data_IF_831705305686
#
_entry.id   IF_831705305686
#
_cell.length_a   1.000
_cell.length_b   1.000
_cell.length_c   1.000
_cell.angle_alpha   90.00
_cell.angle_beta   90.00
_cell.angle_gamma   90.00
#
_symmetry.space_group_name_H-M   'P 1'
#
loop_
_entity.id
_entity.type
_entity.pdbx_description
1 polymer ?
#
# COMPACT_ATOMS: atom_id res chain seq x y z
N UNK A 1 36.32 -1.64 17.00
CA UNK A 1 35.47 -2.79 16.26
C UNK A 1 34.38 -1.67 15.12
N UNK A 2 34.34 -1.15 14.17
CA UNK A 2 34.01 -0.33 13.53
C UNK A 2 32.30 -1.17 12.98
N UNK A 3 31.42 -0.81 13.42
CA UNK A 3 29.92 -1.05 13.58
C UNK A 3 29.69 -0.51 12.22
N UNK A 4 29.83 -2.02 11.70
CA UNK A 4 29.37 -1.89 10.08
C UNK A 4 28.10 -1.00 9.47
N UNK A 5 27.75 -0.28 8.50
CA UNK A 5 26.47 0.43 8.45
C UNK A 5 25.93 -0.74 8.26
N UNK A 6 24.54 -0.79 8.98
CA UNK A 6 22.98 -1.44 8.11
C UNK A 6 23.01 -0.90 6.67
N UNK A 7 22.30 -2.03 5.88
CA UNK A 7 22.12 -2.39 4.19
C UNK A 7 20.98 -2.75 4.26
N UNK A 8 20.27 -1.45 3.65
CA UNK A 8 18.81 -2.22 3.23
C UNK A 8 18.48 -2.40 1.72
N UNK A 9 18.63 -3.59 1.20
CA UNK A 9 18.32 -3.73 -0.44
C UNK A 9 16.77 -3.42 -0.76
N UNK A 10 16.65 -2.13 -1.91
CA UNK A 10 15.08 -2.45 -2.21
C UNK A 10 15.04 -2.89 -3.56
N UNK A 11 14.69 -3.60 -4.57
CA UNK A 11 13.92 -3.60 -5.80
C UNK A 11 13.06 -2.60 -5.93
N UNK A 12 13.20 -1.70 -6.63
CA UNK A 12 12.23 -0.50 -7.60
C UNK A 12 12.21 -0.39 -8.78
N UNK A 13 10.91 -0.64 -9.21
CA UNK A 13 11.06 -0.42 -10.53
C UNK A 13 11.19 1.03 -11.00
N UNK A 14 12.16 1.32 -11.41
CA UNK A 14 12.88 3.04 -12.17
C UNK A 14 12.22 3.17 -13.49
N UNK A 15 12.48 1.72 -14.02
CA UNK A 15 11.86 1.58 -15.22
C UNK A 15 10.52 0.42 -15.40
N UNK A 16 9.88 0.29 -17.16
CA UNK A 16 8.66 -0.69 -16.97
C UNK A 16 7.51 0.02 -16.71
N UNK A 17 6.42 -0.31 -16.74
CA UNK A 17 5.25 -0.16 -16.45
C UNK A 17 4.77 0.80 -14.77
N UNK A 18 5.99 0.52 -14.33
CA UNK A 18 5.10 0.88 -12.61
C UNK A 18 6.22 1.94 -12.41
N UNK A 19 7.38 2.28 -13.10
CA UNK A 19 8.49 3.63 -12.97
C UNK A 19 7.97 4.43 -12.21
N UNK A 20 6.43 5.02 -12.77
CA UNK A 20 5.68 6.10 -11.62
C UNK A 20 5.60 5.99 -10.50
N UNK A 21 5.46 4.68 -10.17
CA UNK A 21 5.21 4.43 -8.50
C UNK A 21 6.68 4.21 -7.97
N UNK A 22 7.63 3.49 -8.68
CA UNK A 22 9.26 3.36 -7.85
C UNK A 22 9.76 4.17 -8.14
N UNK A 23 9.22 4.98 -8.62
CA UNK A 23 10.15 6.88 -8.52
C UNK A 23 9.57 7.34 -7.35
N UNK A 24 8.42 7.38 -6.63
CA UNK A 24 7.75 7.76 -5.27
C UNK A 24 8.46 6.86 -4.29
N UNK A 25 8.39 5.31 -5.05
CA UNK A 25 9.08 4.71 -3.26
C UNK A 25 10.61 4.98 -3.32
N UNK A 26 11.34 5.25 -4.29
CA UNK A 26 12.98 5.56 -4.42
C UNK A 26 13.23 6.93 -3.30
N UNK A 27 12.12 7.94 -3.67
CA UNK A 27 11.89 9.59 -3.63
C UNK A 27 11.91 9.84 -2.06
N UNK A 28 10.68 8.66 -1.57
CA UNK A 28 10.33 8.58 0.09
C UNK A 28 11.66 8.02 0.60
N UNK A 29 12.34 7.17 0.16
CA UNK A 29 13.36 6.54 1.22
C UNK A 29 14.63 6.96 1.05
N UNK A 30 15.08 8.04 0.25
CA UNK A 30 15.87 8.45 -0.07
C UNK A 30 15.64 9.92 1.03
N UNK A 31 14.65 10.67 1.01
CA UNK A 31 14.11 11.29 1.98
C UNK A 31 14.31 10.94 3.57
N UNK A 32 13.83 9.41 3.75
CA UNK A 32 13.70 8.65 4.89
C UNK A 32 15.23 8.92 5.50
N UNK A 33 16.57 8.86 4.21
CA UNK A 33 17.86 8.03 4.68
C UNK A 33 18.51 9.42 5.38
N UNK A 34 18.01 10.37 4.50
CA UNK A 34 18.26 11.66 5.03
C UNK A 34 18.84 12.45 6.59
N UNK A 35 17.13 11.48 7.39
CA UNK A 35 17.36 11.35 8.44
C UNK A 35 18.33 10.03 9.32
N UNK A 36 18.76 8.94 8.34
CA UNK A 36 19.29 7.94 9.18
C UNK A 36 20.52 7.91 8.37
N UNK A 37 21.47 8.85 8.67
CA UNK A 37 22.87 8.63 7.37
C UNK A 37 23.57 7.60 8.09
N UNK A 38 23.46 6.59 9.47
CA UNK A 38 23.86 5.51 9.49
C UNK A 38 23.69 4.30 9.00
N UNK A 39 22.47 4.24 7.81
CA UNK A 39 21.98 3.42 7.19
C UNK A 39 22.55 3.76 5.62
N UNK A 40 22.70 2.58 4.88
CA UNK A 40 22.80 2.73 3.77
C UNK A 40 21.99 1.31 2.85
N UNK A 41 20.55 2.72 1.69
CA UNK A 41 20.02 2.12 0.90
C UNK A 41 21.16 1.70 -0.30
N UNK A 42 20.87 0.73 -0.68
CA UNK A 42 20.86 -0.08 -2.29
C UNK A 42 19.98 -0.31 -2.76
N UNK A 43 19.58 0.65 -3.79
CA UNK A 43 18.20 0.49 -4.78
C UNK A 43 18.74 0.05 -5.79
N UNK A 44 17.77 -1.09 -6.41
CA UNK A 44 17.94 -1.53 -7.45
C UNK A 44 17.14 -2.12 -9.08
N UNK A 45 16.83 -1.56 -9.78
CA UNK A 45 15.86 -1.38 -10.82
C UNK A 45 15.61 -2.68 -11.27
N UNK A 46 14.04 -2.88 -10.71
CA UNK A 46 13.33 -4.14 -11.01
C UNK A 46 12.91 -4.27 -12.56
N UNK A 47 12.71 -3.30 -13.16
CA UNK A 47 12.60 -3.30 -14.54
C UNK A 47 10.75 -3.29 -14.64
N UNK A 48 9.94 -3.10 -13.42
CA UNK A 48 8.35 -4.00 -13.71
C UNK A 48 8.52 -5.21 -14.00
N UNK A 49 9.39 -5.86 -13.91
CA UNK A 49 9.45 -7.18 -14.50
C UNK A 49 9.51 -8.89 -13.44
N UNK A 50 8.90 -9.78 -13.47
CA UNK A 50 8.99 -10.40 -12.24
C UNK A 50 10.40 -11.42 -12.63
N UNK A 51 10.63 -11.33 -13.29
CA UNK A 51 11.60 -12.05 -13.90
C UNK A 51 13.26 -11.49 -13.33
N UNK A 52 13.48 -10.67 -13.59
CA UNK A 52 14.51 -9.60 -13.16
C UNK A 52 14.40 -9.73 -11.70
N UNK A 53 13.59 -9.95 -10.70
CA UNK A 53 13.77 -10.05 -9.45
C UNK A 53 14.75 -11.63 -9.14
N UNK A 54 14.75 -12.58 -9.96
CA UNK A 54 15.52 -13.59 -9.77
C UNK A 54 16.91 -13.58 -9.88
N UNK A 55 17.37 -12.03 -10.37
CA UNK A 55 18.72 -11.59 -10.49
C UNK A 55 18.66 -10.89 -9.20
N UNK A 56 17.85 -9.57 -9.28
CA UNK A 56 17.96 -8.17 -8.52
C UNK A 56 18.00 -9.04 -6.67
N UNK A 57 17.19 -9.98 -6.54
CA UNK A 57 17.07 -10.32 -4.95
C UNK A 57 18.35 -11.04 -4.15
N UNK A 58 18.57 -12.22 -5.21
CA UNK A 58 19.35 -12.91 -4.74
C UNK A 58 20.70 -12.36 -4.62
N UNK A 59 20.93 -11.20 -5.43
CA UNK A 59 22.05 -10.19 -5.08
C UNK A 59 22.33 -9.04 -4.27
N UNK A 60 20.91 -8.56 -4.04
CA UNK A 60 20.36 -7.46 -2.57
C UNK A 60 20.87 -8.47 -1.48
N UNK A 61 20.26 -9.64 -1.73
CA UNK A 61 20.41 -10.72 -0.12
C UNK A 61 21.76 -10.61 -0.15
N UNK A 62 22.87 -10.98 -1.30
CA UNK A 62 24.24 -11.34 -0.82
C UNK A 62 24.75 -10.07 -0.32
N UNK A 63 24.16 -9.17 -0.06
CA UNK A 63 25.21 -7.99 0.55
C UNK A 63 24.47 -7.22 1.52
N UNK A 64 23.07 -7.23 1.32
CA UNK A 64 22.26 -6.25 2.42
C UNK A 64 21.70 -7.41 3.89
N UNK A 65 21.55 -6.55 4.89
CA UNK A 65 21.15 -7.27 6.12
C UNK A 65 19.69 -7.22 5.67
N UNK A 66 18.91 -6.23 5.39
CA UNK A 66 17.72 -5.92 5.59
C UNK A 66 17.49 -6.03 3.74
N UNK A 67 16.07 -6.60 3.40
CA UNK A 67 15.46 -6.29 2.31
C UNK A 67 13.89 -6.05 2.34
N UNK A 68 13.62 -4.73 1.55
CA UNK A 68 12.26 -3.98 1.15
C UNK A 68 12.15 -5.05 -0.49
N UNK A 69 10.62 -5.37 -0.13
CA UNK A 69 9.68 -5.60 -1.12
C UNK A 69 9.33 -4.59 -1.94
N UNK A 70 9.18 -5.26 -3.56
CA UNK A 70 8.85 -4.35 -4.67
C UNK A 70 7.63 -3.99 -4.82
N UNK A 71 7.32 -3.08 -5.34
CA UNK A 71 5.94 -2.50 -6.30
C UNK A 71 5.89 -3.31 -7.35
N UNK A 72 4.70 -4.20 -7.39
CA UNK A 72 3.34 -4.50 -6.75
C UNK A 72 3.10 -5.45 -6.65
N UNK A 73 1.59 -6.03 -6.67
CA UNK A 73 1.19 -7.67 -5.91
C UNK A 73 1.89 -8.43 -6.91
N UNK A 74 2.04 -8.28 -7.79
CA UNK A 74 2.62 -9.29 -9.22
C UNK A 74 3.96 -9.45 -8.79
N UNK A 75 5.01 -8.58 -8.69
CA UNK A 75 6.44 -8.39 -8.58
C UNK A 75 6.65 -9.08 -6.55
N UNK A 76 5.43 -8.50 -6.15
CA UNK A 76 6.33 -9.19 -4.45
C UNK A 76 5.29 -10.99 -4.35
N UNK A 77 4.60 -11.29 -5.28
CA UNK A 77 3.92 -12.65 -5.07
C UNK A 77 5.83 -13.15 -5.73
N UNK A 78 6.64 -13.01 -6.93
CA UNK A 78 7.49 -13.53 -7.28
C UNK A 78 8.65 -13.17 -6.02
N UNK A 79 8.93 -11.97 -5.24
CA UNK A 79 9.73 -11.77 -4.27
C UNK A 79 9.24 -12.21 -3.00
N UNK A 80 8.43 -12.82 -2.58
CA UNK A 80 7.66 -13.67 -1.66
C UNK A 80 8.65 -15.13 -1.69
N UNK A 81 8.53 -15.48 -2.67
CA UNK A 81 8.59 -16.91 -3.40
C UNK A 81 10.18 -16.93 -3.28
N UNK A 82 11.06 -16.24 -3.33
CA UNK A 82 12.97 -15.87 -3.61
C UNK A 82 13.65 -15.80 -2.41
N UNK A 83 12.63 -15.29 -1.53
CA UNK A 83 12.65 -14.77 0.23
C UNK A 83 12.44 -15.83 0.88
N UNK A 84 11.33 -16.99 0.82
CA UNK A 84 11.70 -17.91 1.61
C UNK A 84 12.43 -19.07 1.03
N UNK A 85 12.87 -18.81 -0.38
CA UNK A 85 14.11 -19.62 -0.79
C UNK A 85 15.66 -19.60 -0.51
N UNK A 86 15.84 -18.66 -0.17
CA UNK A 86 17.08 -17.78 0.15
C UNK A 86 16.99 -17.59 1.93
N UNK A 87 16.12 -17.94 2.58
CA UNK A 87 15.86 -17.89 3.91
C UNK A 87 15.95 -16.04 4.53
N UNK A 88 15.20 -15.25 3.87
CA UNK A 88 15.25 -14.10 3.87
C UNK A 88 13.80 -13.33 4.43
N UNK A 89 14.21 -12.45 5.17
CA UNK A 89 12.88 -11.41 5.56
C UNK A 89 12.48 -10.64 4.23
N UNK A 90 11.42 -10.46 3.63
CA UNK A 90 10.93 -9.31 2.89
C UNK A 90 10.28 -8.28 3.43
N UNK A 91 10.30 -7.38 3.87
CA UNK A 91 9.27 -6.18 4.16
C UNK A 91 8.83 -5.58 3.44
N UNK A 92 7.17 -6.17 2.74
CA UNK A 92 6.39 -5.97 1.74
C UNK A 92 5.94 -4.60 1.71
N UNK A 93 6.02 -3.43 1.25
CA UNK A 93 5.28 -2.31 0.96
C UNK A 93 4.40 -1.88 -0.41
N UNK A 94 4.31 -3.16 -1.26
CA UNK A 94 4.11 -2.88 -3.02
C UNK A 94 2.69 -3.89 -3.03
N UNK A 95 2.86 -4.76 -2.28
CA UNK A 95 1.92 -6.07 -2.38
C UNK A 95 0.81 -6.32 -1.62
N UNK A 96 -0.13 -5.63 -1.59
CA UNK A 96 -1.49 -5.70 -1.19
C UNK A 96 -2.43 -6.91 -1.22
N UNK A 97 -2.17 -8.01 -2.63
CA UNK A 97 -2.72 -9.08 -2.40
C UNK A 97 -2.99 -9.79 -1.38
N UNK A 98 -4.17 -10.45 -0.56
CA UNK A 98 -4.35 -11.14 0.56
C UNK A 98 -3.38 -12.56 0.48
N UNK A 99 -3.49 -13.01 -1.04
CA UNK A 99 -3.06 -14.08 -1.20
C UNK A 99 -1.49 -14.00 -1.33
N UNK A 100 -0.76 -12.84 -1.18
CA UNK A 100 0.96 -12.56 -1.32
C UNK A 100 1.28 -12.20 0.31
N UNK A 101 0.06 -11.39 1.13
CA UNK A 101 0.97 -11.08 2.34
C UNK A 101 0.49 -12.76 3.29
N UNK A 102 -0.02 -13.32 3.10
CA UNK A 102 0.26 -14.62 3.34
C UNK A 102 0.78 -15.67 2.99
N UNK A 103 0.92 -15.85 1.46
CA UNK A 103 1.65 -17.16 0.86
C UNK A 103 3.10 -17.42 1.68
N UNK A 104 3.74 -16.80 2.76
CA UNK A 104 5.11 -16.90 2.75
C UNK A 104 5.53 -16.71 3.91
N UNK A 105 4.78 -17.56 5.38
CA UNK A 105 4.72 -17.01 6.80
C UNK A 105 6.16 -17.42 7.22
N UNK A 106 6.23 -16.26 8.05
CA UNK A 106 8.42 -16.82 8.34
C UNK A 106 9.18 -15.86 7.33
N UNK A 107 8.65 -15.27 6.24
CA UNK A 107 9.23 -14.51 5.20
C UNK A 107 8.43 -13.16 4.57
N UNK A 108 7.64 -13.13 4.78
CA UNK A 108 7.15 -12.07 4.20
C UNK A 108 6.06 -11.09 5.16
N UNK A 109 6.44 -9.99 5.87
CA UNK A 109 5.89 -8.78 6.73
C UNK A 109 5.21 -7.60 5.73
N UNK A 110 3.86 -7.63 5.55
CA UNK A 110 3.21 -7.03 5.36
C UNK A 110 2.97 -5.21 5.75
N UNK A 111 3.27 -4.20 5.70
CA UNK A 111 2.92 -3.05 6.47
C UNK A 111 1.33 -2.60 5.56
N UNK A 112 1.05 -3.00 4.38
CA UNK A 112 -0.59 -2.22 3.88
C UNK A 112 -1.22 -3.42 4.28
N UNK A 113 -2.93 -2.25 4.21
CA UNK A 113 -4.33 -3.20 4.14
C UNK A 113 -3.96 -4.22 3.24
N UNK A 114 -5.11 -5.53 3.41
CA UNK A 114 -4.76 -6.64 2.35
C UNK A 114 -6.21 -5.93 1.35
N UNK A 115 -5.99 -6.17 0.48
CA UNK A 115 -6.95 -5.75 -1.31
C UNK A 115 -8.34 -5.95 -0.56
N UNK A 116 -8.33 -7.02 0.26
CA UNK A 116 -10.39 -8.07 0.78
C UNK A 116 -10.40 -6.43 1.23
N UNK A 117 -9.80 -5.36 2.19
CA UNK A 117 -10.24 -4.62 2.54
C UNK A 117 -10.30 -3.26 2.77
N UNK A 118 -9.98 -3.09 1.21
CA UNK A 118 -10.00 -1.52 0.85
C UNK A 118 -11.22 -1.38 0.62
N UNK A 119 -12.34 -2.00 0.64
CA UNK A 119 -14.20 -0.91 0.73
C UNK A 119 -14.34 -0.77 2.17
N UNK A 120 -13.58 -1.73 2.99
CA UNK A 120 -14.56 -1.22 4.34
C UNK A 120 -14.87 -0.01 4.54
N UNK A 121 -13.61 0.82 4.44
CA UNK A 121 -13.80 2.36 5.06
C UNK A 121 -15.13 2.93 3.82
N UNK A 122 -15.43 2.61 2.85
CA UNK A 122 -16.40 3.48 1.82
C UNK A 122 -17.96 2.66 2.27
N UNK A 123 -18.08 1.32 2.28
CA UNK A 123 -18.76 0.57 2.97
C UNK A 123 -19.72 1.04 4.31
N UNK A 124 -18.80 1.41 4.85
CA UNK A 124 -18.81 2.04 6.39
C UNK A 124 -19.11 3.14 5.88
N UNK A 125 -18.77 4.34 5.77
CA UNK A 125 -19.09 5.24 5.19
C UNK A 125 -20.25 5.27 4.67
N UNK A 126 -21.19 4.53 3.98
CA UNK A 126 -22.57 4.50 3.51
C UNK A 126 -23.46 3.74 4.34
N UNK A 127 -22.84 2.78 5.23
CA UNK A 127 -23.92 2.39 6.50
C UNK A 127 -24.06 3.38 7.89
N UNK A 128 -23.21 4.44 7.74
CA UNK A 128 -23.37 5.72 8.64
C UNK A 128 -23.79 6.69 7.89
N UNK A 129 -24.27 6.98 7.19
CA UNK A 129 -25.48 7.48 6.71
C UNK A 129 -26.60 7.42 6.17
N UNK A 130 -27.03 6.16 6.78
CA UNK A 130 -28.31 5.16 6.50
C UNK A 130 -28.39 4.90 4.91
N UNK A 131 -27.20 4.94 3.86
CA UNK A 131 -27.94 4.96 2.81
C UNK A 131 -27.72 2.69 2.39
N UNK A 132 -28.65 2.62 1.80
CA UNK A 132 -28.67 1.25 1.47
C UNK A 132 -29.51 0.87 0.26
N UNK A 133 -29.02 1.97 -0.77
CA UNK A 133 -28.89 1.56 -1.88
C UNK A 133 -28.19 0.47 -2.39
N UNK A 134 -28.34 0.34 -3.61
CA UNK A 134 -27.65 -1.43 -3.71
C UNK A 134 -26.15 -0.82 -4.41
N UNK A 135 -25.62 -1.57 -3.97
CA UNK A 135 -23.61 -1.26 -4.73
C UNK A 135 -23.61 -1.86 -5.77
N UNK A 136 -23.14 -1.30 -6.48
CA UNK A 136 -22.41 -2.29 -8.17
C UNK A 136 -21.19 -2.19 -8.16
N UNK A 137 -20.39 -3.58 -8.21
CA UNK A 137 -19.38 -3.16 -7.83
C UNK A 137 -19.07 -3.97 -9.24
N UNK A 138 -17.71 -2.79 -10.18
CA UNK A 138 -17.35 -3.07 -11.19
C UNK A 138 -15.82 -3.87 -11.14
N UNK A 139 -15.26 -4.46 -11.00
CA UNK A 139 -13.80 -5.36 -11.07
C UNK A 139 -13.41 -5.57 -12.23
N UNK A 140 -11.77 -4.71 -12.11
CA UNK A 140 -10.69 -5.07 -12.85
C UNK A 140 -10.32 -6.18 -13.66
N UNK A 141 -9.21 -6.78 -14.08
CA UNK A 141 -8.75 -7.55 -14.29
C UNK A 141 -7.71 -7.84 -13.36
N UNK A 142 -7.27 -9.39 -12.96
CA UNK A 142 -6.43 -9.98 -11.91
C UNK A 142 -6.60 -10.49 -10.53
N UNK A 143 -5.69 -10.83 -10.00
CA UNK A 143 -6.39 -11.60 -8.67
C UNK A 143 -6.59 -10.25 -7.74
N UNK A 144 -5.92 -9.17 -8.04
CA UNK A 144 -6.12 -8.29 -6.78
C UNK A 144 -7.39 -7.52 -6.91
N UNK A 145 -7.63 -7.08 -8.02
CA UNK A 145 -9.18 -6.41 -8.42
C UNK A 145 -10.09 -7.68 -7.89
N UNK A 146 -9.69 -8.99 -7.98
CA UNK A 146 -11.13 -10.00 -7.57
C UNK A 146 -11.08 -9.50 -6.49
N UNK A 147 -9.76 -9.81 -5.50
CA UNK A 147 -9.91 -9.62 -4.09
C UNK A 147 -10.45 -8.25 -3.09
N UNK A 148 -10.22 -7.19 -3.98
CA UNK A 148 -10.71 -6.21 -3.45
C UNK A 148 -12.50 -5.60 -4.13
N UNK A 149 -12.87 -6.62 -4.80
CA UNK A 149 -14.30 -6.69 -5.55
C UNK A 149 -15.28 -7.81 -4.54
N UNK A 150 -14.46 -8.62 -4.45
CA UNK A 150 -14.91 -9.52 -3.21
C UNK A 150 -14.93 -9.31 -2.02
N UNK A 151 -13.72 -8.33 -1.57
CA UNK A 151 -14.14 -7.75 -0.31
C UNK A 151 -14.91 -6.79 0.00
N UNK A 152 -15.30 -5.85 -1.07
CA UNK A 152 -16.77 -5.39 -1.50
C UNK A 152 -17.43 -5.70 -0.77
N UNK A 153 -17.70 -7.03 -1.44
CA UNK A 153 -19.12 -7.59 -1.41
C UNK A 153 -19.40 -8.13 -0.20
N UNK A 154 -18.15 -8.65 0.44
CA UNK A 154 -18.39 -9.35 2.09
C UNK A 154 -18.65 -7.75 2.93
N UNK A 155 -18.00 -6.56 2.95
CA UNK A 155 -18.14 -5.64 3.28
C UNK A 155 -19.45 -5.02 3.42
N UNK A 156 -19.74 -5.13 2.08
CA UNK A 156 -21.31 -4.68 2.05
C UNK A 156 -22.45 -5.23 2.91
N UNK A 157 -22.49 -6.46 2.35
CA UNK A 157 -23.17 -7.79 3.02
C UNK A 157 -23.48 -7.52 4.63
N UNK A 158 -22.24 -7.68 5.27
CA UNK A 158 -22.29 -7.50 6.60
C UNK A 158 -23.23 -6.31 7.00
N UNK A 159 -23.35 -5.34 6.27
CA UNK A 159 -24.02 -3.89 6.75
C UNK A 159 -25.26 -3.93 6.26
N UNK A 160 -25.98 -5.23 5.21
CA UNK A 160 -27.48 -5.18 4.91
C UNK A 160 -27.32 -4.16 3.60
N UNK A 161 -26.63 -4.02 2.95
CA UNK A 161 -26.49 -3.37 1.08
C UNK A 161 -26.11 -4.23 -0.01
N UNK A 162 -27.28 -4.74 -0.24
CA UNK A 162 -27.46 -5.11 -1.39
C UNK A 162 -26.45 -5.01 -2.96
N UNK A 163 -25.72 -6.55 -3.24
CA UNK A 163 -24.46 -6.00 -4.73
C UNK A 163 -24.89 -6.63 -5.87
N UNK A 164 -24.47 -6.19 -6.83
CA UNK A 164 -24.32 -6.51 -7.80
C UNK A 164 -23.17 -6.13 -8.77
N UNK A 165 -22.60 -7.44 -9.18
CA UNK A 165 -21.67 -7.30 -9.79
C UNK A 165 -21.50 -6.97 -11.36
N UNK A 166 -20.93 -5.75 -12.17
CA UNK A 166 -20.62 -5.50 -12.86
C UNK A 166 -22.09 -4.94 -14.41
N UNK A 167 -22.39 -4.34 -15.10
CA UNK A 167 -23.17 -3.57 -16.14
C UNK A 167 -23.73 -2.65 -15.82
N UNK A 168 -24.47 -1.91 -16.13
CA UNK A 168 -24.83 -0.04 -16.42
C UNK A 168 -25.21 0.56 -15.08
N UNK A 169 -25.45 1.69 -14.96
CA UNK A 169 -25.09 2.41 -13.47
C UNK A 169 -26.16 3.58 -13.37
N UNK A 170 -27.02 3.77 -12.96
CA UNK A 170 -27.91 4.87 -12.74
C UNK A 170 -27.99 5.70 -11.37
N UNK A 171 -28.81 6.49 -11.26
CA UNK A 171 -28.82 6.83 -9.98
C UNK A 171 -29.39 6.33 -9.06
N UNK A 172 -29.93 5.11 -9.29
CA UNK A 172 -30.18 4.42 -8.15
C UNK A 172 -29.44 3.19 -7.08
N UNK A 173 -27.97 3.78 -8.13
CA UNK A 173 -26.84 2.71 -7.43
C UNK A 173 -25.59 3.77 -6.70
N UNK A 174 -25.16 3.00 -6.16
CA UNK A 174 -23.60 3.19 -5.48
C UNK A 174 -23.04 2.66 -6.17
N UNK A 175 -21.77 2.96 -7.10
CA UNK A 175 -20.65 2.35 -7.58
C UNK A 175 -19.34 2.38 -6.83
N UNK A 176 -18.97 1.58 -6.84
CA UNK A 176 -17.54 1.02 -6.43
C UNK A 176 -16.53 0.08 -7.32
N UNK A 177 -15.58 0.99 -8.17
CA UNK A 177 -14.75 0.31 -8.79
C UNK A 177 -13.45 -0.18 -8.28
N UNK A 178 -13.40 -1.36 -8.80
CA UNK A 178 -12.05 -2.30 -8.08
C UNK A 178 -11.01 -2.62 -9.36
N UNK A 179 -10.46 -2.14 -10.15
CA UNK A 179 -9.70 -1.68 -11.19
C UNK A 179 -8.06 -1.38 -10.91
N UNK A 180 -7.27 -1.37 -12.19
CA UNK A 180 -6.22 -0.63 -12.06
C UNK A 180 -6.56 0.58 -12.59
N UNK A 181 -5.65 1.40 -12.03
CA UNK A 181 -6.12 3.08 -12.65
C UNK A 181 -6.60 3.31 -13.98
N UNK A 182 -6.40 3.24 -14.66
CA UNK A 182 -6.57 3.00 -16.42
C UNK A 182 -8.42 2.92 -16.42
N UNK A 183 -8.42 1.39 -15.71
CA UNK A 183 -9.68 0.52 -15.80
C UNK A 183 -10.59 1.42 -14.84
N UNK A 184 -10.74 1.70 -13.71
CA UNK A 184 -11.60 2.89 -13.06
C UNK A 184 -11.41 3.85 -13.29
N UNK A 185 -10.78 4.48 -14.46
CA UNK A 185 -10.97 6.01 -14.80
C UNK A 185 -12.09 5.73 -15.72
N UNK A 186 -11.76 4.38 -16.64
CA UNK A 186 -12.46 4.21 -18.11
C UNK A 186 -14.50 3.87 -17.51
N UNK A 187 -14.62 3.23 -16.03
CA UNK A 187 -15.73 2.78 -15.89
C UNK A 187 -16.18 4.18 -15.16
N UNK A 188 -15.37 4.98 -14.62
CA UNK A 188 -16.18 6.25 -13.46
C UNK A 188 -16.39 7.39 -15.34
N UNK A 189 -15.67 7.54 -15.97
CA UNK A 189 -16.27 8.32 -17.06
C UNK A 189 -17.42 7.52 -17.98
N UNK A 190 -17.59 6.18 -17.73
CA UNK A 190 -19.01 5.48 -18.49
C UNK A 190 -19.83 5.61 -17.42
N UNK A 191 -19.86 5.91 -16.08
CA UNK A 191 -20.52 5.68 -14.93
C UNK A 191 -21.74 6.66 -15.10
N UNK A 192 -22.03 7.48 -15.53
CA UNK A 192 -23.20 8.89 -15.99
C UNK A 192 -23.59 9.12 -14.17
N UNK A 193 -24.63 9.29 -14.09
CA UNK A 193 -25.36 9.69 -13.03
C UNK A 193 -25.19 8.95 -11.47
N UNK A 194 -24.33 7.93 -11.40
CA UNK A 194 -23.95 7.53 -9.75
C UNK A 194 -24.61 7.91 -8.77
N UNK A 195 -25.33 7.58 -7.86
CA UNK A 195 -25.20 7.98 -6.51
C UNK A 195 -24.31 8.62 -6.33
N UNK A 196 -23.25 8.17 -5.84
CA UNK A 196 -22.39 7.75 -5.73
C UNK A 196 -21.08 6.96 -5.80
N UNK A 197 -19.78 7.48 -6.36
CA UNK A 197 -19.11 6.94 -6.73
C UNK A 197 -18.07 6.30 -5.64
N UNK A 198 -17.14 5.65 -5.95
CA UNK A 198 -15.47 4.91 -4.85
C UNK A 198 -15.08 4.51 -6.00
N UNK A 199 -13.50 4.82 -6.15
CA UNK A 199 -12.94 3.83 -6.90
C UNK A 199 -11.50 3.85 -6.07
N UNK A 200 -11.10 2.51 -6.70
CA UNK A 200 -9.31 2.84 -5.92
C UNK A 200 -8.40 3.47 -6.80
N UNK A 201 -8.72 4.17 -7.53
CA UNK A 201 -7.59 4.80 -8.88
C UNK A 201 -8.10 5.69 -7.88
N UNK A 202 -9.32 6.84 -7.46
CA UNK A 202 -9.00 7.87 -7.06
C UNK A 202 -8.38 8.06 -5.69
N UNK A 203 -7.63 7.26 -5.01
CA UNK A 203 -7.01 7.04 -4.01
C UNK A 203 -5.71 8.16 -4.20
N UNK A 204 -5.05 8.39 -5.32
CA UNK A 204 -3.88 8.99 -5.72
C UNK A 204 -4.31 10.48 -6.82
N UNK A 205 -3.72 11.08 -6.23
CA UNK A 205 -3.80 12.85 -6.87
C UNK A 205 -4.08 12.76 -8.42
N UNK A 206 -3.57 12.02 -9.15
CA UNK A 206 -3.32 11.97 -10.27
C UNK A 206 -4.86 11.36 -11.00
N UNK A 207 -5.74 11.00 -10.37
CA UNK A 207 -6.87 10.73 -10.94
C UNK A 207 -7.74 11.74 -11.35
N UNK A 208 -7.43 13.31 -10.57
CA UNK A 208 -8.36 14.52 -10.53
C UNK A 208 -8.16 14.62 -12.25
N UNK A 209 -6.74 14.34 -12.78
CA UNK A 209 -6.19 14.91 -13.98
C UNK A 209 -6.91 14.02 -15.38
N UNK A 210 -7.31 12.81 -15.05
CA UNK A 210 -7.95 11.33 -15.72
C UNK A 210 -9.52 11.72 -16.46
N UNK A 211 -10.10 12.05 -15.29
CA UNK A 211 -11.48 12.10 -15.16
C UNK A 211 -12.49 13.52 -15.50
N UNK A 212 -11.91 14.65 -15.47
CA UNK A 212 -12.26 15.80 -15.75
C UNK A 212 -12.70 16.79 -14.75
N UNK A 213 -13.75 16.13 -14.47
CA UNK A 213 -14.19 16.84 -12.74
C UNK A 213 -14.68 15.54 -11.60
N UNK A 214 -14.03 15.10 -11.02
CA UNK A 214 -13.77 14.04 -10.23
C UNK A 214 -14.49 14.82 -8.62
N UNK A 215 -15.27 15.76 -8.67
CA UNK A 215 -15.51 16.15 -7.42
C UNK A 215 -16.71 15.64 -6.60
N UNK A 216 -16.92 15.01 -5.65
CA UNK A 216 -17.24 14.39 -5.48
C UNK A 216 -17.12 12.82 -5.35
N UNK A 217 -16.37 12.39 -6.27
CA UNK A 217 -15.90 11.18 -6.30
C UNK A 217 -15.36 10.52 -4.93
N UNK A 218 -15.22 9.02 -4.30
CA UNK A 218 -14.34 9.07 -3.14
C UNK A 218 -13.53 8.22 -3.83
N UNK A 219 -12.18 8.27 -3.00
CA UNK A 219 -10.73 7.07 -3.40
C UNK A 219 -10.80 6.49 -2.45
N UNK A 220 -10.28 5.26 -2.45
CA UNK A 220 -10.00 4.68 -1.50
C UNK A 220 -8.04 4.60 -1.43
N UNK A 221 -7.16 4.99 -0.08
CA UNK A 221 -5.73 4.98 -0.37
C UNK A 221 -5.55 4.35 0.90
N UNK A 222 -3.86 3.80 1.00
CA UNK A 222 -3.67 3.32 2.11
C UNK A 222 -3.37 4.64 3.04
N UNK A 223 -2.71 5.78 2.63
CA UNK A 223 -2.73 6.87 3.58
C UNK A 223 -2.81 8.39 2.86
N UNK A 224 -3.39 9.38 3.42
CA UNK A 224 -3.72 10.85 3.48
C UNK A 224 -2.62 11.66 4.73
N UNK A 225 -2.66 12.79 3.87
CA UNK A 225 -1.13 13.51 4.89
C UNK A 225 -2.92 13.84 5.64
N UNK A 226 -2.46 14.20 6.83
CA UNK A 226 -3.35 15.20 8.27
C UNK A 226 -3.73 14.49 9.04
N UNK A 227 -3.34 12.77 9.46
CA UNK A 227 -4.01 11.93 10.01
C UNK A 227 -3.63 12.41 11.65
N UNK A 228 -2.25 13.22 11.98
CA UNK A 228 -1.90 14.13 12.70
C UNK A 228 -1.72 13.31 14.15
N UNK A 229 -1.86 11.65 14.47
CA UNK A 229 -1.41 10.84 15.43
C UNK A 229 -0.25 10.74 15.52
N UNK A 230 0.18 10.88 17.44
CA UNK A 230 1.53 10.11 17.72
C UNK A 230 2.56 8.82 17.48
N UNK A 231 3.05 8.88 17.18
CA UNK A 231 3.92 7.93 16.29
C UNK A 231 4.92 7.02 17.19
N UNK A 232 4.83 5.60 17.46
CA UNK A 232 5.49 4.81 18.53
C UNK A 232 6.76 5.08 18.49
N UNK A 233 7.12 5.38 17.10
CA UNK A 233 8.69 5.68 16.37
C UNK A 233 8.88 5.80 14.98
N UNK A 234 9.63 6.19 14.86
CA UNK A 234 10.55 6.89 13.04
C UNK A 234 9.81 8.30 13.36
N UNK A 235 10.11 8.16 12.20
CA UNK A 235 9.37 9.65 11.79
C UNK A 235 8.35 10.33 12.43
N UNK A 236 7.82 11.26 12.25
CA UNK A 236 5.97 12.11 12.81
C UNK A 236 5.92 12.32 11.18
N UNK A 237 4.28 11.93 10.98
CA UNK A 237 3.83 12.55 9.74
C UNK A 237 4.43 13.92 9.00
N UNK A 238 4.37 15.12 9.82
CA UNK A 238 5.01 16.38 9.57
C UNK A 238 6.16 16.37 9.30
N UNK A 239 6.97 15.77 10.30
CA UNK A 239 8.62 15.50 9.69
C UNK A 239 8.68 15.20 8.36
N UNK A 240 7.95 14.14 8.08
CA UNK A 240 8.29 13.27 6.66
C UNK A 240 7.83 13.97 5.22
N UNK A 241 6.43 14.44 5.77
CA UNK A 241 6.18 15.41 4.52
C UNK A 241 6.34 17.18 4.49
N UNK A 242 6.60 17.49 5.21
CA UNK A 242 7.99 18.61 5.40
C UNK A 242 8.53 18.24 4.58
N UNK A 243 9.76 17.11 4.93
CA UNK A 243 11.20 17.12 4.08
C UNK A 243 10.49 16.82 2.95
N UNK A 244 9.84 16.00 2.66
CA UNK A 244 9.65 15.62 1.14
C UNK A 244 9.12 16.69 0.06
N UNK A 245 8.24 17.56 0.87
CA UNK A 245 7.64 18.64 0.12
C UNK A 245 9.13 20.08 -0.11
N UNK A 246 9.72 20.14 1.10
CA UNK A 246 10.84 20.86 0.65
C UNK A 246 11.67 20.30 -0.55
N UNK A 247 11.83 18.62 -0.96
CA UNK A 247 12.66 18.26 -1.98
C UNK A 247 11.94 17.95 -3.23
N UNK A 248 10.79 18.18 -3.09
CA UNK A 248 9.58 17.74 -4.43
C UNK A 248 9.35 19.12 -4.70
N UNK A 249 8.62 19.80 -4.07
CA UNK A 249 7.98 21.10 -4.11
C UNK A 249 5.90 20.59 -4.06
N UNK A 250 5.80 18.92 -4.02
CA UNK A 250 4.79 18.65 -3.67
C UNK A 250 4.40 17.88 -2.73
N UNK A 251 3.23 17.20 -2.06
CA UNK A 251 3.37 16.72 -0.98
C UNK A 251 3.57 15.10 -1.88
N UNK A 252 3.47 14.51 -0.69
CA UNK A 252 4.15 13.03 -0.87
C UNK A 252 2.42 12.12 -1.00
N UNK A 253 1.84 11.66 -2.49
CA UNK A 253 1.52 10.34 -2.04
C UNK A 253 1.96 8.50 -1.34
N UNK A 254 0.52 8.13 -1.03
CA UNK A 254 0.73 6.57 0.07
C UNK A 254 2.03 5.76 -0.39
N UNK A 255 2.21 5.85 -1.42
CA UNK A 255 3.26 5.00 -2.30
C UNK A 255 4.35 5.17 -2.15
N UNK A 256 4.72 6.45 -1.71
CA UNK A 256 6.05 6.99 -0.97
C UNK A 256 5.97 6.75 0.53
N UNK A 257 5.17 7.07 1.18
CA UNK A 257 4.99 6.48 2.82
C UNK A 257 5.07 5.25 2.97
N UNK A 258 4.25 4.32 2.30
CA UNK A 258 4.64 2.64 2.01
C UNK A 258 6.05 2.85 2.40
N UNK A 259 6.72 2.60 0.90
CA UNK A 259 8.40 2.61 1.47
C UNK A 259 9.10 2.76 2.66
N UNK A 260 9.14 4.20 3.40
CA UNK A 260 9.09 4.91 4.67
C UNK A 260 8.57 4.01 5.74
N UNK A 261 7.78 3.46 5.50
CA UNK A 261 6.80 2.61 6.69
C UNK A 261 7.62 1.67 7.03
N UNK A 262 8.08 0.40 5.53
CA UNK A 262 8.76 -0.19 5.57
C UNK A 262 10.00 -0.50 6.15
N UNK A 263 11.07 0.92 5.56
CA UNK A 263 12.13 0.75 6.12
C UNK A 263 12.35 1.37 7.96
N UNK A 264 11.33 2.34 8.16
CA UNK A 264 11.19 2.25 9.85
C UNK A 264 10.85 1.25 10.23
N UNK A 265 9.45 0.19 10.19
CA UNK A 265 9.37 -0.70 10.50
C UNK A 265 10.51 -1.82 10.62
N UNK A 266 11.27 -2.42 9.83
CA UNK A 266 12.30 -3.23 9.22
C UNK A 266 13.75 -2.83 9.91
N UNK A 267 13.84 -1.35 10.22
CA UNK A 267 15.04 -0.70 10.86
C UNK A 267 14.88 -0.89 12.82
N UNK A 268 13.56 -0.71 13.00
CA UNK A 268 13.17 -1.10 14.94
C UNK A 268 13.06 -2.31 14.43
N UNK A 269 12.48 -3.48 14.21
CA UNK A 269 12.79 -4.70 14.46
C UNK A 269 14.11 -5.41 14.71
N UNK A 270 14.79 -5.01 13.73
CA UNK A 270 16.31 -5.23 13.44
C UNK A 270 16.91 -4.99 14.85
N UNK A 271 16.43 -3.21 15.32
CA UNK A 271 17.07 -2.52 16.56
C UNK A 271 16.89 -3.43 17.89
N UNK A 272 14.95 -3.95 17.95
CA UNK A 272 14.63 -4.43 18.74
C UNK A 272 15.21 -5.92 18.92
N UNK A 273 15.49 -6.18 18.14
CA UNK A 273 16.09 -7.99 18.14
C UNK A 273 17.47 -8.13 18.26
N UNK A 274 18.13 -6.80 18.44
CA UNK A 274 19.68 -6.60 18.35
C UNK A 274 20.07 -7.69 17.22
N UNK A 275 19.70 -7.60 16.31
CA UNK A 275 19.99 -9.04 14.79
C UNK A 275 19.02 -8.22 13.52
N UNK A 276 19.88 -9.16 12.52
CA UNK A 276 19.07 -8.99 11.39
C UNK A 276 18.61 -10.46 11.05
N UNK A 277 18.35 -11.61 11.92
CA UNK A 277 18.64 -13.26 11.50
C UNK A 277 17.37 -13.31 11.04
N UNK A 278 16.48 -13.62 10.02
CA UNK A 278 15.15 -13.51 9.81
C UNK A 278 14.35 -14.16 10.84
N UNK A 279 14.77 -15.20 11.71
CA UNK A 279 13.67 -15.28 12.91
C UNK A 279 13.77 -14.52 13.80
N UNK A 280 14.60 -13.92 14.04
CA UNK A 280 14.39 -12.70 15.20
C UNK A 280 13.87 -11.90 14.41
N UNK A 281 14.13 -11.19 13.62
CA UNK A 281 12.95 -10.11 12.68
C UNK A 281 11.44 -10.15 12.60
N UNK A 282 11.70 -11.92 12.30
CA UNK A 282 9.98 -12.15 12.03
C UNK A 282 9.46 -12.12 13.61
N UNK A 283 9.96 -12.33 14.87
CA UNK A 283 9.45 -12.94 16.00
C UNK A 283 9.22 -11.23 16.48
N UNK A 284 10.20 -10.43 15.97
CA UNK A 284 10.16 -8.99 16.74
C UNK A 284 9.05 -8.30 15.90
N UNK A 285 9.10 -8.89 14.38
CA UNK A 285 7.57 -8.35 13.98
C UNK A 285 6.11 -8.72 14.06
N UNK A 286 5.92 -9.84 14.51
CA UNK A 286 4.85 -10.91 14.84
C UNK A 286 4.45 -10.18 16.59
N UNK A 287 5.28 -10.00 17.44
CA UNK A 287 5.17 -9.27 18.66
C UNK A 287 4.45 -7.43 18.69
N UNK A 288 4.50 -7.17 17.45
CA UNK A 288 4.69 -5.66 16.99
C UNK A 288 3.52 -5.52 16.83
N UNK A 289 2.85 -4.36 17.95
CA UNK A 289 1.16 -3.58 17.73
C UNK A 289 1.60 -2.04 18.36
N UNK A 290 1.74 -1.32 17.10
CA UNK A 290 2.79 0.26 17.15
C UNK A 290 1.61 1.48 15.92
N UNK A 291 1.47 2.46 16.38
CA UNK A 291 1.01 3.74 15.34
C UNK A 291 2.67 3.64 14.89
N UNK A 292 2.08 4.09 13.43
CA UNK A 292 3.72 4.61 12.51
C UNK A 292 3.13 6.07 11.98
N UNK A 293 4.14 6.40 11.24
CA UNK A 293 3.45 7.85 10.09
C UNK A 293 2.36 6.81 9.28
N UNK A 294 2.33 5.81 8.98
CA UNK A 294 1.72 5.12 7.95
C UNK A 294 0.01 4.50 8.98
N UNK A 295 -0.10 4.79 9.67
CA UNK A 295 -1.02 4.16 10.76
C UNK A 295 -0.48 3.29 11.76
N UNK A 296 -2.15 2.48 12.31
CA UNK A 296 -1.42 1.20 12.73
C UNK A 296 -0.67 0.22 12.53
N UNK A 297 0.12 -0.60 12.89
CA UNK A 297 1.28 -2.43 12.20
C UNK A 297 0.84 -2.92 13.60
N UNK A 298 0.04 -3.66 13.15
CA UNK A 298 0.08 -5.25 13.67
C UNK A 298 -0.37 -6.60 12.43
N UNK A 299 0.82 -7.40 12.47
CA UNK A 299 0.65 -8.88 11.91
C UNK A 299 -0.17 -10.04 12.69
N UNK A 300 -0.95 -11.16 11.65
CA UNK A 300 -0.91 -12.18 12.04
C UNK A 300 0.27 -13.07 12.34
N UNK A 301 0.74 -13.16 13.65
CA UNK A 301 1.87 -13.88 13.78
C UNK A 301 1.96 -15.57 13.06
N UNK A 302 0.77 -15.78 12.86
CA UNK A 302 0.80 -17.45 11.95
C UNK A 302 1.32 -17.10 10.52
N UNK A 303 0.81 -16.13 10.00
CA UNK A 303 0.27 -15.78 8.54
C UNK A 303 1.54 -14.73 7.47
N UNK A 304 1.73 -13.93 8.83
CA UNK A 304 2.20 -12.32 7.96
C UNK A 304 1.27 -11.41 7.35
N UNK A 305 0.11 -11.86 7.94
CA UNK A 305 -1.32 -10.73 7.51
C UNK A 305 -1.10 -9.41 7.72
N UNK A 306 -1.48 -8.69 7.06
CA UNK A 306 -1.36 -6.79 7.99
C UNK A 306 -2.94 -6.77 8.16
N UNK A 307 -3.10 -6.86 10.16
CA UNK A 307 -4.26 -7.01 10.63
C UNK A 307 -4.69 -5.70 10.99
N UNK A 308 -3.70 -4.98 11.85
CA UNK A 308 -3.60 -3.08 12.34
C UNK A 308 -3.58 -2.33 10.94
N UNK A 309 -3.01 -2.13 10.04
CA UNK A 309 -3.35 -0.80 9.38
C UNK A 309 -4.86 -1.39 8.56
N UNK A 310 -5.26 0.22 8.43
CA UNK A 310 -6.58 0.07 7.39
C UNK A 310 -6.15 1.29 6.52
N UNK A 311 -7.10 1.07 5.37
CA UNK A 311 -6.96 1.96 4.58
C UNK A 311 -8.25 3.01 4.47
N UNK A 312 -7.75 4.33 4.11
CA UNK A 312 -8.39 5.79 3.96
C UNK A 312 -9.31 6.26 2.96
N UNK A 313 -10.31 6.63 3.88
CA UNK A 313 -11.01 6.78 2.61
C UNK A 313 -11.34 8.76 1.98
N UNK A 314 -11.57 8.75 0.93
CA UNK A 314 -11.04 10.13 0.98
C UNK A 314 -12.08 10.60 -0.19
N UNK A 315 -12.62 11.97 -0.18
CA UNK A 315 -13.39 12.78 -1.43
C UNK A 315 -12.95 13.60 -1.80
N UNK A 316 -12.84 13.52 -2.90
CA UNK A 316 -12.52 14.53 -4.24
C UNK A 316 -13.26 16.15 -4.13
N UNK A 317 -12.67 16.90 -3.55
CA UNK A 317 -13.24 18.37 -3.71
C UNK A 317 -12.41 18.75 -4.89
N UNK A 318 -12.28 20.15 -4.94
CA UNK A 318 -11.84 21.29 -5.93
C UNK A 318 -10.41 21.46 -6.09
N UNK A 319 -9.75 20.81 -5.16
CA UNK A 319 -8.51 21.16 -5.12
C UNK A 319 -7.41 19.89 -4.99
N UNK A 320 -8.53 18.77 -4.91
CA UNK A 320 -7.87 17.34 -4.72
C UNK A 320 -8.65 16.54 -3.50
N UNK A 321 -8.24 15.34 -3.35
CA UNK A 321 -8.63 14.69 -2.40
C UNK A 321 -8.41 14.56 -1.16
N UNK A 322 -9.43 14.63 0.11
CA UNK A 322 -9.28 14.97 1.22
C UNK A 322 -9.90 13.78 2.02
N UNK A 323 -9.45 13.84 3.03
CA UNK A 323 -10.15 12.55 4.47
C UNK A 323 -11.48 12.70 4.36
N UNK A 324 -12.32 11.26 4.34
CA UNK A 324 -13.72 11.30 4.16
C UNK A 324 -14.15 10.71 5.46
#
# INVERSE_FOLDING_TARGET
MTSSRLRIGVPVSLSGKHARFGGQVRLGLEVWQSFHPAVELIVEDDHSEPRSLDVVLPRLAGQCDLLLGPYSTQLMRRAGRIGAALDMLIWNHGGSGDDVQAANPGHVVSVQTPAGRYAEPFVRRLAESGDRSPLRIVSGKGRFALQVAEGAARAAHAVGIPVVFGGPVDDSWNLFCAGAFDEDVEVVRRAGRARTICAVAAGVREFGAAVGDPRGIYGVGQWFPGGGGEVAFGLSEREFVAAYERRTGVPPNYIAVQGVAAAIIATHCAARAGGTGRAELWSAAAGLEAATLFGDFAIDPGTGLQTGHRAVLTRWESQGPVAA
#
